data_IF_328272386614
#
_entry.id   IF_328272386614
#
_cell.length_a   1.000
_cell.length_b   1.000
_cell.length_c   1.000
_cell.angle_alpha   90.00
_cell.angle_beta   90.00
_cell.angle_gamma   90.00
#
_symmetry.space_group_name_H-M   'P 1'
#
loop_
_entity.id
_entity.type
_entity.pdbx_description
1 polymer ?
#
# COMPACT_ATOMS: atom_id res chain seq x y z
N UNK A 1 18.12 19.51 -14.35
CA UNK A 1 18.10 20.44 -13.79
C UNK A 1 16.28 19.89 -12.89
N UNK A 2 16.02 18.57 -13.26
CA UNK A 2 15.23 18.18 -12.48
C UNK A 2 14.91 17.18 -11.76
N UNK A 3 16.48 16.87 -11.33
CA UNK A 3 16.64 15.84 -10.66
C UNK A 3 16.77 16.19 -9.02
N UNK A 4 17.37 17.20 -8.75
CA UNK A 4 17.68 17.87 -7.33
C UNK A 4 16.48 18.47 -6.43
N UNK A 5 15.53 18.07 -7.06
CA UNK A 5 14.30 18.59 -5.87
C UNK A 5 13.82 17.65 -5.37
N UNK A 6 13.78 16.08 -5.97
CA UNK A 6 13.58 15.01 -5.37
C UNK A 6 14.62 14.72 -4.17
N UNK A 7 15.29 14.97 -4.34
CA UNK A 7 16.43 14.79 -3.07
C UNK A 7 16.42 15.32 -1.89
N UNK A 8 15.46 16.52 -1.79
CA UNK A 8 14.84 16.72 -0.17
C UNK A 8 13.82 16.51 0.08
N UNK A 9 12.75 15.87 -0.72
CA UNK A 9 11.67 15.02 -0.29
C UNK A 9 11.80 13.92 0.37
N UNK A 10 13.55 13.16 0.25
CA UNK A 10 13.81 12.19 0.85
C UNK A 10 14.45 12.32 2.74
N UNK A 11 14.39 13.32 2.69
CA UNK A 11 14.97 14.15 4.11
C UNK A 11 13.68 13.91 5.19
N UNK A 12 12.44 13.62 4.76
CA UNK A 12 11.50 13.88 5.96
C UNK A 12 11.12 12.00 6.42
N UNK A 13 11.85 11.42 5.59
CA UNK A 13 11.73 9.34 6.38
C UNK A 13 12.91 9.51 6.99
N UNK A 14 12.73 10.18 8.33
CA UNK A 14 12.84 9.08 9.51
C UNK A 14 12.15 7.72 9.43
N UNK A 15 12.46 7.00 8.62
CA UNK A 15 12.65 5.70 9.03
C UNK A 15 11.47 4.45 8.57
N UNK A 16 10.70 5.33 8.09
CA UNK A 16 9.36 4.52 7.88
C UNK A 16 8.94 4.04 5.88
N UNK A 17 9.23 3.26 5.84
CA UNK A 17 8.93 2.98 4.25
C UNK A 17 7.84 2.87 3.43
N UNK A 18 6.49 2.94 4.16
CA UNK A 18 5.48 3.41 3.55
C UNK A 18 5.37 5.00 3.62
N UNK A 19 6.24 6.10 3.97
CA UNK A 19 6.72 7.20 3.43
C UNK A 19 6.62 7.76 1.66
N UNK A 20 7.91 6.35 1.52
CA UNK A 20 8.32 6.61 0.80
C UNK A 20 7.22 6.52 -1.13
N UNK A 21 6.40 5.62 -0.52
CA UNK A 21 5.48 4.97 -1.43
C UNK A 21 4.62 5.92 -1.61
N UNK A 22 4.01 6.62 -1.03
CA UNK A 22 3.07 7.41 -0.99
C UNK A 22 2.96 8.13 -1.76
N UNK A 23 3.91 9.54 -1.50
CA UNK A 23 4.27 10.62 -2.72
C UNK A 23 4.39 9.89 -4.38
N UNK A 24 5.07 8.80 -4.33
CA UNK A 24 5.56 8.32 -5.48
C UNK A 24 4.21 8.07 -6.33
N UNK A 25 3.28 7.09 -6.00
CA UNK A 25 2.07 6.55 -6.27
C UNK A 25 0.95 8.13 -7.06
N UNK A 26 1.48 8.88 -5.55
CA UNK A 26 0.48 10.41 -6.23
C UNK A 26 0.86 11.01 -7.44
N UNK A 27 2.02 11.24 -7.44
CA UNK A 27 3.08 12.00 -8.98
C UNK A 27 2.52 10.62 -9.93
N UNK A 28 2.56 9.28 -10.07
CA UNK A 28 2.61 8.75 -10.58
C UNK A 28 1.11 8.49 -11.69
N UNK A 29 0.05 8.56 -10.39
CA UNK A 29 -1.41 8.62 -11.03
C UNK A 29 -1.77 10.04 -11.30
N UNK A 30 -1.11 10.80 -10.57
CA UNK A 30 -1.92 12.23 -10.81
C UNK A 30 -1.34 13.42 -12.29
N UNK A 31 0.17 12.78 -12.74
CA UNK A 31 0.81 13.18 -13.60
C UNK A 31 2.03 12.50 -14.63
N UNK A 32 2.44 11.81 -14.37
CA UNK A 32 3.98 11.21 -15.11
C UNK A 32 3.00 9.82 -15.87
N UNK A 33 1.86 9.05 -15.64
CA UNK A 33 1.59 8.07 -16.08
C UNK A 33 0.51 8.71 -17.24
N UNK A 34 -0.96 10.02 -16.54
CA UNK A 34 -1.43 10.55 -17.87
C UNK A 34 -0.81 11.46 -18.83
N UNK A 35 0.54 11.85 -18.60
CA UNK A 35 1.15 12.83 -19.52
C UNK A 35 2.00 11.92 -20.38
N UNK A 36 2.62 10.72 -20.00
CA UNK A 36 2.59 9.85 -21.08
C UNK A 36 1.81 8.84 -22.14
N UNK A 37 0.35 8.95 -21.34
CA UNK A 37 -0.63 8.30 -21.78
C UNK A 37 -0.96 9.28 -23.23
N UNK A 38 -1.30 10.22 -22.92
CA UNK A 38 -1.15 11.82 -23.76
C UNK A 38 -0.14 12.34 -24.96
N UNK A 39 1.15 11.96 -24.65
CA UNK A 39 2.01 11.43 -25.66
C UNK A 39 1.94 10.11 -26.74
N UNK A 40 2.14 9.04 -25.86
CA UNK A 40 1.45 7.71 -26.66
C UNK A 40 0.67 7.93 -27.68
N UNK A 41 -0.94 8.84 -27.09
CA UNK A 41 -1.99 8.97 -28.19
C UNK A 41 -1.45 9.97 -29.27
N UNK A 42 -0.49 10.92 -28.95
CA UNK A 42 -0.45 12.04 -30.34
C UNK A 42 0.92 11.69 -31.06
N UNK A 43 1.82 10.19 -30.67
CA UNK A 43 2.72 9.80 -31.51
C UNK A 43 2.03 8.56 -32.40
N UNK A 44 0.35 7.98 -31.61
CA UNK A 44 -0.26 6.72 -32.55
C UNK A 44 0.19 5.11 -31.75
N UNK A 45 0.20 5.81 -30.59
CA UNK A 45 0.52 4.63 -30.17
C UNK A 45 -1.01 3.96 -29.24
N UNK A 46 -1.94 4.02 -29.58
CA UNK A 46 -3.16 4.14 -29.15
C UNK A 46 -3.01 2.81 -27.51
N UNK A 47 -2.62 1.75 -27.77
CA UNK A 47 -2.50 1.21 -26.73
C UNK A 47 -1.66 1.35 -26.14
N UNK A 48 -0.68 1.48 -26.04
CA UNK A 48 0.40 2.16 -24.76
C UNK A 48 -0.26 3.12 -24.37
N UNK A 49 -0.73 3.99 -25.15
CA UNK A 49 -1.73 5.25 -24.05
C UNK A 49 -2.89 4.16 -23.14
N UNK A 50 -3.88 3.11 -23.45
CA UNK A 50 -4.42 2.89 -22.70
C UNK A 50 -3.92 2.17 -21.61
N UNK A 51 -2.91 1.41 -21.96
CA UNK A 51 -1.73 0.80 -20.88
C UNK A 51 -1.57 1.71 -19.66
N UNK A 52 -1.06 2.44 -20.27
CA UNK A 52 -0.43 3.96 -19.24
C UNK A 52 -1.59 4.48 -18.54
N UNK A 53 -2.83 4.66 -19.00
CA UNK A 53 -4.16 5.22 -18.39
C UNK A 53 -4.36 4.30 -17.54
N UNK A 54 -4.30 2.56 -17.37
CA UNK A 54 -4.56 1.45 -16.80
C UNK A 54 -3.19 1.69 -15.33
N UNK A 55 -2.21 1.64 -15.87
CA UNK A 55 -1.47 1.95 -14.85
C UNK A 55 -1.75 3.18 -14.04
N UNK A 56 -2.24 4.10 -14.32
CA UNK A 56 -2.58 5.26 -13.30
C UNK A 56 -3.52 4.95 -12.77
N UNK A 57 -4.32 4.19 -12.79
CA UNK A 57 -5.38 3.68 -12.21
C UNK A 57 -5.18 2.64 -10.92
N UNK A 58 -4.47 1.64 -11.01
CA UNK A 58 -3.54 0.88 -10.35
C UNK A 58 -2.95 2.13 -9.26
N UNK A 59 -1.89 3.08 -9.27
CA UNK A 59 -1.38 3.74 -8.64
C UNK A 59 -2.30 4.11 -7.97
N UNK A 60 -3.18 5.07 -8.54
CA UNK A 60 -4.24 5.62 -7.44
C UNK A 60 -4.73 4.73 -6.24
N UNK A 61 -5.20 3.50 -6.63
CA UNK A 61 -5.43 2.29 -5.60
C UNK A 61 -4.08 2.45 -4.76
N UNK A 62 -2.99 1.81 -4.99
CA UNK A 62 -1.93 1.74 -4.14
C UNK A 62 -1.90 3.29 -3.30
N UNK A 63 -1.72 4.58 -3.96
CA UNK A 63 -1.45 5.63 -3.28
C UNK A 63 -3.14 5.96 -1.81
N UNK A 64 -3.91 5.31 -1.99
CA UNK A 64 -5.32 5.35 -1.49
C UNK A 64 -5.01 4.54 -0.10
N UNK A 65 -4.74 2.77 -1.01
CA UNK A 65 -4.26 1.76 0.26
C UNK A 65 -2.98 2.32 1.30
N UNK A 66 -2.26 3.07 0.86
CA UNK A 66 -1.17 3.52 1.59
C UNK A 66 -1.47 4.96 2.71
N UNK A 67 -2.65 5.62 2.34
CA UNK A 67 -3.06 6.39 2.97
C UNK A 67 -3.50 5.64 4.08
N UNK A 68 -4.51 4.68 3.55
CA UNK A 68 -5.25 4.09 4.87
C UNK A 68 -4.44 3.00 5.78
N UNK A 69 -3.49 2.75 5.45
CA UNK A 69 -2.48 2.18 6.34
C UNK A 69 -1.90 2.63 7.29
N UNK A 70 -1.42 4.13 6.89
CA UNK A 70 -0.09 4.77 7.56
C UNK A 70 -0.95 5.92 8.30
N UNK A 71 -2.61 5.81 8.57
CA UNK A 71 -3.81 6.35 9.52
C UNK A 71 -3.64 5.01 10.38
N UNK A 72 -3.93 3.67 10.05
CA UNK A 72 -4.35 2.93 10.71
C UNK A 72 -3.05 2.95 11.64
N UNK A 73 -1.86 3.24 11.36
CA UNK A 73 0.07 3.18 11.82
C UNK A 73 -0.32 3.80 13.25
N UNK A 74 -0.81 5.19 12.43
CA UNK A 74 -0.88 6.44 13.11
C UNK A 74 -1.93 6.74 14.20
N UNK A 75 -2.64 5.63 14.38
CA UNK A 75 -3.71 5.71 15.06
C UNK A 75 -3.26 4.26 16.41
N UNK A 76 -2.57 3.79 16.03
CA UNK A 76 -2.10 2.58 16.60
C UNK A 76 -3.15 1.25 16.25
N UNK A 77 -4.23 1.05 15.28
CA UNK A 77 -5.32 0.53 15.04
C UNK A 77 -5.08 -0.68 14.24
N UNK A 78 -3.97 -0.96 14.04
CA UNK A 78 -3.45 -2.29 13.19
C UNK A 78 -3.90 -3.33 13.20
N UNK A 79 -3.01 -3.90 14.57
CA UNK A 79 -3.16 -4.90 15.06
C UNK A 79 -4.56 -4.90 16.30
N UNK A 80 -5.45 -3.73 16.42
CA UNK A 80 -6.49 -3.64 17.40
C UNK A 80 -8.05 -3.93 16.80
N UNK A 81 -8.98 -4.07 17.10
CA UNK A 81 -10.04 -3.84 16.34
C UNK A 81 -11.32 -3.59 17.39
N UNK A 82 -12.20 -3.05 17.22
CA UNK A 82 -13.37 -2.78 18.03
C UNK A 82 -14.23 -3.19 18.39
N UNK A 83 -13.91 -4.85 17.73
CA UNK A 83 -15.10 -5.94 17.49
C UNK A 83 -13.97 -7.24 17.75
N UNK A 84 -14.88 -8.43 17.74
CA UNK A 84 -13.85 -9.65 17.48
C UNK A 84 -13.52 -10.02 16.03
N UNK A 85 -12.89 -10.03 15.54
CA UNK A 85 -12.59 -10.14 14.11
C UNK A 85 -11.58 -11.65 13.91
N UNK A 86 -11.76 -12.22 12.45
CA UNK A 86 -10.53 -13.66 12.38
C UNK A 86 -9.32 -12.76 12.30
N UNK A 87 -8.33 -13.54 12.50
CA UNK A 87 -6.49 -12.90 12.66
C UNK A 87 -6.29 -13.99 11.71
N UNK A 88 -5.51 -14.23 10.55
CA UNK A 88 -5.31 -15.02 10.04
C UNK A 88 -3.34 -14.83 9.87
N UNK A 89 -2.94 -16.09 10.40
CA UNK A 89 -0.95 -16.48 10.30
C UNK A 89 -0.60 -16.28 9.23
N UNK A 90 -0.10 -15.45 8.37
CA UNK A 90 0.27 -15.28 6.63
C UNK A 90 1.68 -16.39 6.65
N UNK A 91 2.00 -17.02 7.95
CA UNK A 91 3.06 -17.62 7.60
C UNK A 91 2.99 -19.58 7.46
N UNK A 92 1.66 -19.71 8.66
CA UNK A 92 1.03 -21.09 8.89
C UNK A 92 -0.36 -20.97 8.47
N UNK A 93 -1.23 -20.13 8.56
CA UNK A 93 -2.70 -20.35 8.33
C UNK A 93 -3.32 -20.48 9.84
N UNK A 94 -2.71 -20.30 11.21
CA UNK A 94 -3.49 -20.34 12.08
C UNK A 94 -4.65 -19.17 11.98
N UNK A 95 -5.79 -19.94 12.34
CA UNK A 95 -6.59 -18.53 12.69
C UNK A 95 -7.20 -18.38 14.13
N UNK A 96 -7.14 -17.22 14.73
CA UNK A 96 -7.20 -16.40 15.54
C UNK A 96 -8.43 -15.52 16.09
N UNK A 97 -9.63 -15.65 16.50
CA UNK A 97 -10.95 -14.92 16.29
C UNK A 97 -10.14 -14.18 17.70
N UNK A 98 -10.23 -12.71 17.87
CA UNK A 98 -10.60 -11.87 18.78
C UNK A 98 -9.90 -10.33 18.37
N UNK A 99 -10.32 -9.72 19.55
CA UNK A 99 -9.85 -8.02 18.83
C UNK A 99 -8.44 -7.74 18.69
N UNK A 100 -7.64 -8.34 18.77
CA UNK A 100 -5.90 -8.41 18.53
C UNK A 100 -5.50 -10.01 18.12
N UNK A 101 -5.03 -9.47 17.48
CA UNK A 101 -3.54 -10.94 17.44
C UNK A 101 -2.92 -11.29 18.15
N UNK A 102 -2.71 -12.74 18.36
CA UNK A 102 -1.49 -13.28 19.91
C UNK A 102 0.01 -12.59 19.48
N UNK A 103 0.49 -12.21 20.60
CA UNK A 103 1.99 -11.87 20.72
C UNK A 103 2.79 -12.81 19.75
N UNK A 104 2.76 -13.99 20.14
CA UNK A 104 3.47 -15.26 19.47
C UNK A 104 2.37 -15.88 18.73
N UNK A 105 2.50 -16.74 17.68
CA UNK A 105 1.59 -17.73 16.97
C UNK A 105 1.44 -18.72 17.58
N UNK A 106 0.52 -19.47 18.19
CA UNK A 106 0.81 -20.71 18.89
C UNK A 106 1.23 -22.06 17.98
N UNK A 107 0.93 -21.68 16.67
CA UNK A 107 1.16 -23.03 15.70
C UNK A 107 2.51 -23.29 15.45
N UNK A 108 3.06 -21.53 15.14
CA UNK A 108 4.27 -21.48 13.94
C UNK A 108 5.82 -20.65 14.85
N UNK A 109 5.23 -20.45 16.08
CA UNK A 109 5.87 -19.52 17.56
C UNK A 109 6.16 -17.91 16.22
N UNK A 110 5.93 -17.82 14.92
CA UNK A 110 6.45 -16.17 14.79
C UNK A 110 5.76 -15.12 14.99
N UNK A 111 5.85 -14.36 14.86
CA UNK A 111 5.22 -12.98 15.90
C UNK A 111 4.39 -12.18 15.46
N UNK A 112 3.67 -11.24 16.10
CA UNK A 112 2.39 -11.00 16.17
C UNK A 112 2.27 -10.17 14.40
N UNK A 113 3.79 -9.88 13.79
CA UNK A 113 3.21 -9.12 12.86
C UNK A 113 3.19 -10.15 11.99
N UNK A 114 2.82 -11.43 11.64
CA UNK A 114 2.93 -12.51 10.54
C UNK A 114 1.08 -12.19 10.51
N UNK A 115 0.56 -11.69 11.23
CA UNK A 115 -0.69 -11.76 11.38
C UNK A 115 -1.35 -10.89 10.51
N UNK A 116 -2.21 -11.06 9.88
CA UNK A 116 -3.67 -10.25 8.92
C UNK A 116 -4.90 -10.62 9.02
N UNK A 117 -5.87 -9.73 9.21
CA UNK A 117 -7.27 -9.51 8.82
C UNK A 117 -8.08 -10.83 7.32
N UNK A 118 -8.80 -11.76 8.17
CA UNK A 118 -9.04 -12.53 7.12
C UNK A 118 -10.36 -12.35 6.31
N UNK A 119 -9.48 -12.44 4.68
CA UNK A 119 -10.58 -11.61 3.72
C UNK A 119 -11.41 -12.56 3.32
N UNK A 120 -11.81 -13.42 3.38
CA UNK A 120 -12.41 -14.73 3.06
C UNK A 120 -13.81 -14.49 2.69
N UNK A 121 -14.08 -14.41 1.44
CA UNK A 121 -15.82 -14.19 0.93
C UNK A 121 -16.20 -15.07 -0.53
N UNK A 122 -16.00 -16.24 -0.16
CA UNK A 122 -16.43 -17.42 -1.25
C UNK A 122 -18.07 -18.02 -1.95
#
# INVERSE_FOLDING_TARGET
MMMRHYENLCAICKGTRLLCGRPKCLFENTKMYPEFAEIAEKEGYADIAKRLRAIAIAEKHHEERFRKLLDEIKKGTMFKKEKKVYWVCMKCGYIHEGEEPPEICPSCNHPKNYFELTCEEY
#
